data_IF_658851331910
#
_entry.id   IF_658851331910
#
_cell.length_a   1.000
_cell.length_b   1.000
_cell.length_c   1.000
_cell.angle_alpha   90.00
_cell.angle_beta   90.00
_cell.angle_gamma   90.00
#
_symmetry.space_group_name_H-M   'P 1'
#
loop_
_entity.id
_entity.type
_entity.pdbx_description
1 polymer ?
#
# COMPACT_ATOMS: atom_id res chain seq x y z
N UNK A 1 -10.13 12.57 14.16
CA UNK A 1 -9.58 13.54 14.45
C UNK A 1 -9.52 14.91 13.86
N UNK A 2 -10.15 14.61 12.43
CA UNK A 2 -10.21 15.97 11.17
C UNK A 2 -11.97 16.23 11.64
N UNK A 3 -12.91 15.10 11.62
CA UNK A 3 -14.28 15.29 12.25
C UNK A 3 -14.05 16.39 13.54
N UNK A 4 -13.23 16.13 14.86
CA UNK A 4 -13.71 16.08 16.20
C UNK A 4 -12.69 17.67 15.81
N UNK A 5 -12.11 18.34 14.90
CA UNK A 5 -11.19 19.83 14.78
C UNK A 5 -12.22 20.29 14.00
N UNK A 6 -13.17 19.77 13.04
CA UNK A 6 -14.68 20.87 12.28
C UNK A 6 -15.49 20.69 13.50
N UNK A 7 -15.95 19.63 14.11
CA UNK A 7 -17.00 19.69 15.33
C UNK A 7 -16.46 21.15 16.49
N UNK A 8 -15.46 21.51 16.74
CA UNK A 8 -14.63 22.68 17.25
C UNK A 8 -14.84 23.80 16.80
N UNK A 9 -15.66 23.86 15.57
CA UNK A 9 -15.62 25.52 15.28
C UNK A 9 -14.62 25.65 14.51
N UNK A 10 -13.39 25.48 13.91
CA UNK A 10 -12.02 25.72 13.27
C UNK A 10 -12.31 25.05 11.90
N UNK A 11 -12.17 26.37 11.10
CA UNK A 11 -11.93 25.85 9.74
C UNK A 11 -10.82 24.80 9.62
N UNK A 12 -10.91 23.56 9.45
CA UNK A 12 -9.97 23.01 9.50
C UNK A 12 -10.02 22.47 7.51
N UNK A 13 -9.26 21.78 7.55
CA UNK A 13 -8.46 21.39 5.61
C UNK A 13 -7.86 20.26 6.01
N UNK A 14 -9.11 19.15 5.33
CA UNK A 14 -8.51 17.77 5.58
C UNK A 14 -7.25 17.25 4.20
N UNK A 15 -6.00 17.17 4.34
CA UNK A 15 -5.37 16.68 3.42
C UNK A 15 -4.80 15.23 3.85
N UNK A 16 -5.27 14.08 2.62
CA UNK A 16 -5.07 13.15 2.87
C UNK A 16 -3.93 12.57 2.17
N UNK A 17 -3.33 11.31 2.15
CA UNK A 17 -2.06 11.04 1.73
C UNK A 17 -1.46 11.22 0.52
N UNK A 18 -0.89 12.14 0.10
CA UNK A 18 -0.93 11.71 -1.60
C UNK A 18 0.20 10.50 -1.77
N UNK A 19 0.71 10.60 -3.11
CA UNK A 19 2.05 9.95 -4.06
C UNK A 19 2.91 11.09 -4.27
N UNK A 20 4.47 10.70 -4.98
CA UNK A 20 5.14 11.46 -5.65
C UNK A 20 5.60 10.44 -6.67
N UNK A 21 4.93 11.14 -8.08
CA UNK A 21 4.74 10.83 -9.35
C UNK A 21 6.30 11.13 -9.55
N UNK A 22 7.32 11.57 -9.10
CA UNK A 22 8.73 11.31 -9.62
C UNK A 22 9.20 9.76 -9.58
N UNK A 23 9.12 9.60 -7.79
CA UNK A 23 9.93 8.45 -7.39
C UNK A 23 9.41 7.13 -7.14
N UNK A 24 7.64 7.07 -7.82
CA UNK A 24 7.47 5.79 -7.56
C UNK A 24 6.60 5.68 -9.29
N UNK A 25 6.93 4.51 -9.76
CA UNK A 25 6.39 4.35 -11.37
C UNK A 25 6.84 3.19 -12.11
N UNK A 26 6.28 2.32 -12.80
CA UNK A 26 6.71 1.16 -13.00
C UNK A 26 8.09 0.81 -13.28
N UNK A 27 9.35 -0.20 -12.63
CA UNK A 27 10.53 -0.33 -12.74
C UNK A 27 10.74 -1.29 -13.88
N UNK A 28 11.82 -0.97 -14.64
CA UNK A 28 12.30 -1.40 -15.69
C UNK A 28 12.71 -3.08 -15.57
N UNK A 29 12.49 -3.47 -14.67
CA UNK A 29 13.52 -5.19 -14.35
C UNK A 29 12.41 -5.61 -13.33
N UNK A 30 11.80 -7.04 -13.63
CA UNK A 30 11.51 -7.29 -12.84
C UNK A 30 12.10 -9.07 -11.96
N UNK A 31 12.12 -9.15 -10.53
CA UNK A 31 12.79 -10.41 -10.01
C UNK A 31 11.70 -11.23 -10.04
N UNK A 32 11.73 -12.66 -10.70
CA UNK A 32 11.62 -13.99 -11.17
C UNK A 32 11.21 -14.10 -9.98
N UNK A 33 11.49 -14.55 -8.77
CA UNK A 33 11.15 -15.34 -7.91
C UNK A 33 10.19 -14.68 -7.00
N UNK A 34 9.77 -13.56 -7.65
CA UNK A 34 8.71 -12.84 -6.68
C UNK A 34 7.53 -12.94 -7.02
N UNK A 35 7.31 -13.37 -8.53
CA UNK A 35 6.43 -13.49 -9.49
C UNK A 35 4.97 -14.27 -8.79
N UNK A 36 5.32 -15.44 -8.41
CA UNK A 36 4.06 -15.71 -7.15
C UNK A 36 4.09 -15.60 -5.73
N UNK A 37 5.09 -14.68 -5.62
CA UNK A 37 5.08 -14.55 -4.10
C UNK A 37 4.58 -13.18 -3.44
N UNK A 38 3.54 -14.07 -2.12
CA UNK A 38 2.81 -12.19 -1.76
C UNK A 38 4.11 -11.26 -1.15
N UNK A 39 3.91 -10.08 -0.82
CA UNK A 39 5.51 -9.45 -0.31
C UNK A 39 4.85 -8.43 0.47
N UNK A 40 5.51 -8.13 1.67
CA UNK A 40 5.54 -7.07 2.70
C UNK A 40 6.70 -6.17 2.86
N UNK A 41 6.37 -4.68 2.80
CA UNK A 41 7.60 -4.06 3.06
C UNK A 41 7.39 -3.09 4.11
N UNK A 42 7.87 -3.78 4.76
CA UNK A 42 7.69 -2.79 6.36
C UNK A 42 8.53 -3.39 7.67
N UNK A 43 8.63 -2.11 8.39
CA UNK A 43 9.57 -2.66 9.84
C UNK A 43 8.54 -3.62 10.38
N UNK A 44 9.05 -4.21 11.51
CA UNK A 44 8.02 -5.38 12.52
C UNK A 44 7.82 -4.37 13.43
N UNK A 45 6.31 -4.80 13.61
CA UNK A 45 5.85 -4.81 15.12
C UNK A 45 4.98 -6.73 15.07
N UNK A 46 4.54 -6.36 16.29
CA UNK A 46 3.71 -7.78 16.46
C UNK A 46 2.08 -8.09 16.03
N UNK A 47 1.83 -7.03 16.18
CA UNK A 47 0.63 -6.86 14.57
C UNK A 47 0.52 -7.15 13.95
N UNK A 48 1.77 -7.13 12.75
CA UNK A 48 1.93 -7.03 11.33
C UNK A 48 2.50 -8.43 11.09
N UNK A 49 3.40 -8.93 12.44
CA UNK A 49 3.55 -10.51 12.23
C UNK A 49 2.35 -11.43 12.54
N UNK A 50 1.39 -10.68 13.41
CA UNK A 50 0.49 -11.56 13.51
C UNK A 50 -0.48 -11.90 12.45
N UNK A 51 -0.67 -9.94 11.58
CA UNK A 51 -1.47 -10.52 10.90
C UNK A 51 -0.71 -11.24 9.33
N UNK A 52 0.20 -10.95 9.46
CA UNK A 52 1.42 -12.24 8.44
C UNK A 52 0.99 -13.64 8.78
N UNK A 53 0.75 -13.67 9.79
CA UNK A 53 0.82 -15.47 10.34
C UNK A 53 -0.39 -16.08 9.73
N UNK A 54 -1.03 -15.36 9.82
CA UNK A 54 -2.66 -15.81 8.80
C UNK A 54 -2.12 -16.86 7.72
N UNK A 55 -1.24 -16.20 6.96
CA UNK A 55 -0.69 -16.51 5.86
C UNK A 55 -0.02 -17.70 6.15
N UNK A 56 0.18 -19.20 5.40
CA UNK A 56 0.76 -19.98 4.91
C UNK A 56 2.53 -19.21 5.28
N UNK A 57 3.26 -19.39 6.02
CA UNK A 57 3.96 -18.76 6.64
C UNK A 57 5.38 -18.74 5.29
N UNK A 58 5.35 -20.07 4.78
CA UNK A 58 6.24 -20.12 3.61
C UNK A 58 6.23 -19.49 2.33
N UNK A 59 4.78 -18.37 2.53
CA UNK A 59 4.91 -17.88 1.08
C UNK A 59 5.11 -16.53 0.87
N UNK A 60 5.32 -16.04 2.18
CA UNK A 60 5.69 -14.38 2.50
C UNK A 60 6.85 -13.87 2.31
N UNK A 61 7.17 -13.22 1.62
CA UNK A 61 9.02 -12.03 1.90
C UNK A 61 8.67 -11.05 2.28
N UNK A 62 9.17 -10.78 3.48
CA UNK A 62 9.26 -9.50 4.28
C UNK A 62 10.50 -8.92 3.62
N UNK A 63 10.53 -7.70 3.43
CA UNK A 63 11.56 -6.58 3.69
C UNK A 63 11.38 -5.37 4.85
N UNK A 64 12.62 -5.78 5.77
CA UNK A 64 12.21 -4.73 6.54
C UNK A 64 13.00 -4.83 7.63
N UNK A 65 12.93 -3.88 8.47
CA UNK A 65 13.76 -3.76 10.11
C UNK A 65 13.23 -4.24 11.32
N UNK A 66 13.75 -4.88 12.00
CA UNK A 66 13.54 -5.25 13.70
C UNK A 66 12.36 -6.69 13.60
N UNK A 67 12.47 -7.33 12.38
CA UNK A 67 11.70 -8.66 12.50
C UNK A 67 12.50 -9.40 13.23
N UNK A 68 12.02 -10.41 14.51
CA UNK A 68 12.80 -11.05 14.83
C UNK A 68 12.86 -12.43 14.26
N UNK A 69 14.54 -13.06 14.68
CA UNK A 69 14.89 -14.32 13.81
C UNK A 69 14.46 -15.93 13.94
N UNK A 70 13.28 -15.77 14.88
CA UNK A 70 11.96 -16.55 14.81
C UNK A 70 10.92 -16.19 14.35
N UNK A 71 10.58 -15.01 13.88
CA UNK A 71 9.16 -15.07 13.05
C UNK A 71 8.31 -15.85 12.29
N UNK A 72 9.12 -16.64 11.84
CA UNK A 72 8.58 -17.27 11.01
C UNK A 72 8.58 -16.94 9.49
N UNK A 73 9.18 -16.15 9.15
CA UNK A 73 8.91 -15.01 7.58
C UNK A 73 10.43 -15.43 7.22
N UNK A 74 10.32 -15.60 5.79
CA UNK A 74 11.43 -15.23 5.14
C UNK A 74 11.68 -13.63 4.79
N UNK A 75 12.63 -13.00 5.78
CA UNK A 75 13.36 -11.68 5.96
C UNK A 75 14.65 -11.10 5.60
N UNK A 76 14.17 -10.18 4.38
CA UNK A 76 14.91 -9.40 3.62
C UNK A 76 15.46 -8.49 3.60
N UNK A 77 17.14 -7.72 3.68
CA UNK A 77 17.10 -6.47 3.77
C UNK A 77 16.01 -5.34 3.28
N UNK A 78 15.79 -4.43 4.32
CA UNK A 78 14.77 -3.28 4.03
C UNK A 78 15.29 -2.48 2.71
N UNK A 79 13.84 -2.65 1.70
CA UNK A 79 14.00 -1.87 0.21
C UNK A 79 13.69 -0.45 0.38
N UNK A 80 14.47 0.51 -0.54
CA UNK A 80 14.09 1.65 -0.72
C UNK A 80 13.91 2.16 -2.02
N UNK A 81 14.07 3.48 -2.75
CA UNK A 81 13.55 3.91 -4.04
C UNK A 81 13.14 2.78 -4.98
N UNK A 82 14.08 2.38 -5.54
CA UNK A 82 14.17 1.39 -7.22
C UNK A 82 14.34 0.33 -6.57
N UNK A 83 15.15 -0.25 -5.71
CA UNK A 83 14.64 -1.75 -5.13
C UNK A 83 13.44 -2.05 -4.11
N UNK A 84 12.33 -0.67 -3.55
CA UNK A 84 11.59 -0.90 -3.15
C UNK A 84 10.25 -0.95 -4.95
N UNK A 85 10.70 -0.19 -5.33
CA UNK A 85 9.24 -0.36 -6.79
C UNK A 85 9.88 -1.67 -7.46
N UNK A 86 10.88 -2.01 -7.66
CA UNK A 86 11.38 -3.50 -7.99
C UNK A 86 10.78 -4.49 -7.53
N UNK A 87 10.63 -4.55 -6.39
CA UNK A 87 10.46 -5.71 -5.32
C UNK A 87 8.72 -5.91 -5.33
N UNK A 88 8.46 -4.74 -4.89
CA UNK A 88 6.29 -4.65 -5.00
C UNK A 88 6.07 -5.29 -6.58
N UNK A 89 6.61 -4.23 -7.49
CA UNK A 89 6.06 -4.30 -9.02
C UNK A 89 6.57 -5.83 -9.34
N UNK A 90 7.76 -6.78 -8.96
CA UNK A 90 7.97 -8.25 -8.72
C UNK A 90 6.64 -9.18 -8.83
N UNK A 91 6.04 -8.56 -7.60
CA UNK A 91 5.32 -9.38 -6.05
C UNK A 91 4.22 -10.45 -7.01
N UNK A 92 3.94 -11.30 -6.39
CA UNK A 92 2.39 -12.19 -6.46
C UNK A 92 1.14 -10.96 -6.20
N UNK A 93 1.75 -10.44 -5.00
CA UNK A 93 0.80 -9.14 -4.67
C UNK A 93 1.61 -8.02 -3.61
N UNK A 94 1.16 -6.82 -3.48
CA UNK A 94 1.88 -6.23 -2.04
C UNK A 94 0.98 -6.36 -1.23
N UNK A 95 1.44 -7.03 0.06
CA UNK A 95 0.13 -6.30 1.40
C UNK A 95 0.64 -4.99 1.87
N UNK A 96 -0.37 -4.51 2.16
CA UNK A 96 -0.51 -3.33 2.55
C UNK A 96 -1.62 -3.07 4.06
N UNK A 97 0.06 -3.27 4.89
CA UNK A 97 -0.77 -3.05 6.22
C UNK A 97 -1.13 -1.80 7.11
N UNK A 98 -1.99 -0.99 7.52
CA UNK A 98 -2.05 -0.36 8.22
C UNK A 98 -1.80 -0.20 9.46
N UNK A 99 -1.08 1.48 10.42
CA UNK A 99 -1.04 1.83 11.97
C UNK A 99 -1.96 1.35 12.49
N UNK A 100 -1.73 1.60 13.38
CA UNK A 100 -3.41 1.65 14.24
C UNK A 100 -3.90 3.36 14.67
N UNK A 101 -3.03 3.79 13.96
CA UNK A 101 -3.37 5.24 14.06
C UNK A 101 -3.81 5.93 12.62
N UNK A 102 -3.84 4.82 11.67
CA UNK A 102 -4.29 4.99 10.47
C UNK A 102 -5.86 4.21 9.93
N UNK A 103 -6.19 3.37 11.60
CA UNK A 103 -6.89 1.90 11.04
C UNK A 103 -8.85 2.61 10.01
N UNK A 104 -8.88 3.67 10.01
CA UNK A 104 -10.12 3.65 9.57
C UNK A 104 -9.82 4.67 8.48
N UNK A 105 -9.07 5.21 7.77
CA UNK A 105 -8.17 5.69 6.54
C UNK A 105 -7.33 5.04 5.96
N UNK A 106 -6.06 5.81 5.62
CA UNK A 106 -5.17 4.96 4.08
C UNK A 106 -3.62 5.59 4.37
N UNK A 107 -2.38 5.00 4.05
CA UNK A 107 -1.51 5.35 3.79
C UNK A 107 -0.92 5.69 2.30
N UNK A 108 0.54 6.16 2.02
CA UNK A 108 1.12 6.43 1.19
C UNK A 108 1.02 5.25 0.26
N UNK A 109 0.74 3.82 0.60
CA UNK A 109 0.85 2.62 -0.33
C UNK A 109 -0.12 2.43 -1.06
N UNK A 110 -1.37 3.02 -0.41
CA UNK A 110 -2.57 3.17 -1.49
C UNK A 110 -2.46 3.55 -2.63
N UNK A 111 -1.32 4.90 -2.58
CA UNK A 111 -1.37 5.30 -4.27
C UNK A 111 0.11 4.91 -4.77
N UNK A 112 1.51 4.43 -3.97
CA UNK A 112 2.53 4.20 -4.50
C UNK A 112 2.72 2.36 -5.05
N UNK A 113 1.40 1.45 -4.52
CA UNK A 113 1.72 0.04 -4.99
C UNK A 113 1.14 0.21 -6.26
N UNK A 114 -0.40 0.55 -6.53
CA UNK A 114 -0.64 0.84 -8.30
C UNK A 114 -0.06 1.55 -9.27
N UNK A 115 0.91 2.86 -8.14
CA UNK A 115 1.90 3.38 -9.33
C UNK A 115 3.17 2.92 -10.08
N UNK A 116 3.48 2.37 -9.12
CA UNK A 116 4.30 0.86 -9.49
C UNK A 116 4.05 -0.16 -9.98
N UNK A 117 2.94 -0.57 -10.30
CA UNK A 117 2.28 -1.71 -11.27
C UNK A 117 2.11 -2.81 -10.21
N UNK A 118 1.78 -2.88 -9.01
CA UNK A 118 1.92 -3.52 -7.52
C UNK A 118 0.57 -4.07 -7.99
N UNK A 119 -0.45 -5.40 -7.66
CA UNK A 119 -1.81 -5.54 -7.49
C UNK A 119 -1.58 -5.76 -5.64
N UNK A 120 -2.55 -4.34 -5.03
CA UNK A 120 -2.38 -4.27 -3.85
C UNK A 120 -3.39 -5.46 -3.33
N UNK A 121 -3.33 -5.72 -1.95
CA UNK A 121 -3.92 -6.47 -0.81
C UNK A 121 -4.03 -5.36 0.38
N UNK A 122 -4.98 -5.02 0.87
CA UNK A 122 -5.20 -4.04 1.58
C UNK A 122 -6.68 -4.07 2.68
N UNK A 123 -6.28 -3.23 4.13
CA UNK A 123 -7.61 -3.30 4.63
C UNK A 123 -9.14 -2.70 4.38
N UNK A 124 -9.91 -3.54 4.31
CA UNK A 124 -10.83 -2.36 3.98
C UNK A 124 -11.06 -1.32 5.01
N UNK A 125 -11.59 0.22 4.28
CA UNK A 125 -11.90 1.26 5.11
C UNK A 125 -12.25 2.09 4.30
N UNK A 126 -13.47 3.23 4.33
CA UNK A 126 -13.65 4.10 3.86
C UNK A 126 -12.96 4.62 2.54
N UNK A 127 -11.56 5.23 3.08
CA UNK A 127 -10.52 6.02 2.13
C UNK A 127 -10.02 4.39 0.73
N UNK A 128 -10.18 3.41 1.53
CA UNK A 128 -9.27 2.36 0.57
C UNK A 128 -10.43 2.31 -0.46
N UNK A 129 -12.00 2.37 -0.20
CA UNK A 129 -12.61 1.68 -1.47
C UNK A 129 -13.39 3.02 -1.92
N UNK A 130 -12.95 4.37 -1.48
CA UNK A 130 -13.09 5.23 -2.02
C UNK A 130 -12.59 5.61 -3.45
N UNK A 131 -10.78 5.24 -3.35
CA UNK A 131 -9.74 5.44 -4.15
C UNK A 131 -9.60 3.99 -5.47
N UNK A 132 -9.62 3.21 -3.99
CA UNK A 132 -9.16 2.05 -4.80
C UNK A 132 -10.01 1.30 -5.64
N UNK A 133 -9.43 1.05 -6.90
CA UNK A 133 -10.89 -0.24 -7.58
C UNK A 133 -10.25 -1.61 -7.71
N UNK A 134 -11.14 -2.31 -7.96
CA UNK A 134 -11.33 -4.15 -7.63
C UNK A 134 -9.95 -4.34 -8.74
N UNK A 135 -9.65 -3.67 -9.74
CA UNK A 135 -8.63 -3.86 -10.56
C UNK A 135 -6.84 -3.96 -10.00
N UNK A 136 -7.45 -2.66 -9.05
CA UNK A 136 -5.65 -1.92 -8.35
C UNK A 136 -5.90 -2.95 -7.57
N UNK A 137 -6.97 -3.41 -6.55
CA UNK A 137 -6.34 -4.15 -5.18
C UNK A 137 -7.74 -5.33 -4.49
N UNK A 138 -7.12 -6.00 -3.61
CA UNK A 138 -8.16 -7.04 -3.26
C UNK A 138 -8.30 -6.41 -1.58
N UNK A 139 -9.35 -6.02 -0.91
CA UNK A 139 -9.86 -5.70 0.09
C UNK A 139 -10.40 -6.94 1.45
N UNK A 140 -9.68 -6.73 2.53
CA UNK A 140 -10.12 -7.43 3.52
C UNK A 140 -10.47 -7.02 4.66
N UNK A 141 -11.80 -7.28 5.67
CA UNK A 141 -11.84 -6.97 6.97
C UNK A 141 -11.10 -7.76 8.13
N UNK A 142 -10.61 -8.60 7.69
CA UNK A 142 -10.22 -9.72 8.83
C UNK A 142 -8.68 -10.13 9.07
N UNK A 143 -8.10 -10.85 9.77
CA UNK A 143 -6.60 -11.09 9.65
C UNK A 143 -7.13 -12.72 8.79
N UNK A 144 -8.25 -13.82 9.01
CA UNK A 144 -8.59 -14.67 8.40
C UNK A 144 -9.22 -14.34 6.91
N UNK A 145 -9.43 -12.94 6.70
CA UNK A 145 -9.74 -12.93 5.01
C UNK A 145 -8.99 -12.37 4.52
N UNK A 146 -7.18 -11.91 5.01
CA UNK A 146 -6.35 -11.90 4.45
C UNK A 146 -5.72 -12.42 3.75
N UNK A 147 -5.68 -14.02 3.95
CA UNK A 147 -5.05 -15.49 3.83
C UNK A 147 -6.36 -15.55 2.07
N UNK A 148 -7.73 -15.50 2.36
CA UNK A 148 -8.44 -15.98 1.34
C UNK A 148 -7.98 -14.34 0.17
N UNK A 149 -7.57 -13.13 0.79
CA UNK A 149 -7.62 -12.23 -0.25
C UNK A 149 -6.11 -12.46 -1.11
N UNK A 150 -5.36 -12.71 -0.22
CA UNK A 150 -3.43 -13.20 -0.70
C UNK A 150 -4.32 -14.25 -1.97
N UNK A 151 -5.06 -15.37 -2.07
CA UNK A 151 -4.88 -16.50 -2.72
C UNK A 151 -5.89 -15.89 -4.17
N UNK A 152 -6.56 -15.05 -3.65
CA UNK A 152 -7.58 -14.33 -4.74
C UNK A 152 -7.12 -13.43 -5.93
N UNK A 153 -5.90 -12.72 -4.99
CA UNK A 153 -4.89 -11.73 -5.84
C UNK A 153 -3.53 -12.55 -6.14
N UNK A 154 -3.08 -14.30 -5.59
CA UNK A 154 -2.45 -14.47 -6.46
C UNK A 154 -2.98 -15.60 -7.56
N UNK A 155 -4.49 -15.41 -7.91
CA UNK A 155 -5.26 -15.89 -8.88
C UNK A 155 -5.30 -15.64 -10.39
N UNK A 156 -5.23 -14.08 -10.19
CA UNK A 156 -5.45 -12.87 -10.96
C UNK A 156 -4.31 -13.02 -11.86
N UNK A 157 -4.82 -13.08 -13.14
CA UNK A 157 -3.57 -12.71 -14.67
C UNK A 157 -2.97 -11.72 -14.65
N UNK A 158 -1.83 -11.56 -14.21
CA UNK A 158 -0.78 -10.62 -14.17
C UNK A 158 -0.88 -9.97 -15.75
N UNK A 159 -0.90 -8.58 -15.40
CA UNK A 159 -0.80 -7.63 -16.76
C UNK A 159 0.62 -6.55 -16.82
N UNK A 160 1.46 -6.82 -17.57
CA UNK A 160 2.41 -5.81 -17.95
C UNK A 160 2.28 -4.35 -17.71
N UNK A 161 2.06 -4.04 -16.53
CA UNK A 161 1.99 -1.99 -16.15
C UNK A 161 3.00 -1.42 -16.30
N UNK A 162 2.80 -0.56 -17.58
CA UNK A 162 4.12 0.14 -18.23
C UNK A 162 3.56 1.42 -17.75
N UNK A 163 2.90 1.98 -17.42
CA UNK A 163 2.39 3.29 -16.62
C UNK A 163 1.71 3.28 -15.31
N UNK A 164 2.03 4.15 -14.38
CA UNK A 164 0.89 4.52 -13.70
C UNK A 164 -0.26 4.63 -14.12
N UNK A 165 -1.85 4.25 -13.45
CA UNK A 165 -3.10 4.68 -14.01
C UNK A 165 -3.30 6.15 -13.64
N UNK A 166 -3.80 6.31 -14.78
CA UNK A 166 -3.97 7.70 -14.97
C UNK A 166 -5.15 8.67 -13.74
N UNK A 167 -5.92 7.80 -13.17
CA UNK A 167 -6.58 8.68 -12.04
C UNK A 167 -5.59 8.31 -10.82
N UNK A 168 -4.44 7.95 -10.82
CA UNK A 168 -3.46 8.50 -9.91
C UNK A 168 -2.91 9.78 -10.08
N UNK A 169 -2.96 10.34 -10.53
CA UNK A 169 -2.66 11.56 -10.94
C UNK A 169 -3.44 13.03 -10.19
N UNK A 170 -4.45 12.73 -10.20
CA UNK A 170 -5.20 13.34 -8.86
C UNK A 170 -5.45 13.32 -7.96
N UNK A 171 -3.88 12.50 -7.10
CA UNK A 171 -3.96 12.40 -5.68
C UNK A 171 -2.15 12.06 -5.96
N UNK A 172 -1.23 12.99 -6.36
CA UNK A 172 0.00 13.63 -6.21
C UNK A 172 0.14 14.21 -5.12
N UNK A 173 1.43 14.61 -4.61
CA UNK A 173 1.35 15.78 -3.41
C UNK A 173 1.75 17.28 -3.75
N UNK A 174 1.33 17.27 -5.06
CA UNK A 174 1.52 18.60 -5.66
C UNK A 174 0.30 18.54 -6.56
N UNK A 175 -0.90 17.85 -6.48
CA UNK A 175 -2.29 18.07 -6.42
C UNK A 175 -2.97 18.41 -5.04
N UNK A 176 -2.52 17.37 -4.12
CA UNK A 176 -2.84 17.89 -2.96
C UNK A 176 -2.38 19.41 -2.50
N UNK A 177 -1.22 19.87 -2.75
CA UNK A 177 -0.79 21.26 -2.53
C UNK A 177 -1.84 22.11 -3.42
N UNK A 178 -1.98 21.86 -4.51
CA UNK A 178 -2.87 23.17 -5.24
C UNK A 178 -4.45 23.08 -4.70
N UNK A 179 -4.82 21.54 -4.34
CA UNK A 179 -6.14 21.67 -3.41
C UNK A 179 -5.99 22.57 -2.41
N UNK A 180 -5.07 22.50 -1.27
CA UNK A 180 -4.63 23.49 -0.09
C UNK A 180 -4.50 24.88 -0.57
N UNK A 181 -3.58 25.28 -1.34
CA UNK A 181 -3.67 26.86 -2.25
C UNK A 181 -5.34 27.19 -2.43
N UNK A 182 -5.74 26.33 -3.19
CA UNK A 182 -7.03 27.10 -4.00
C UNK A 182 -7.76 27.09 -2.60
N UNK A 183 -8.44 26.18 -1.86
CA UNK A 183 -9.23 26.06 -0.30
C UNK A 183 -9.03 27.42 -0.09
N UNK A 184 -7.26 27.74 0.22
CA UNK A 184 -6.47 29.14 1.08
C UNK A 184 -7.47 30.70 0.20
N UNK A 185 -7.66 30.08 -1.17
CA UNK A 185 -7.70 31.53 -2.30
C UNK A 185 -6.41 32.32 -2.71
N UNK A 186 -5.41 31.20 -2.06
CA UNK A 186 -3.76 31.57 -2.95
C UNK A 186 -4.16 31.20 -4.41
N UNK A 187 -3.91 31.79 -5.23
CA UNK A 187 -3.66 31.73 -6.60
C UNK A 187 -2.33 31.94 -6.81
#
# INVERSE_FOLDING_TARGET
>A
MADDLARLGQRTIVVPFGWDDMSYFPPKHRIKELVERPVFVGTWTQRRQRALSSLRSSAVVVFGHRWPRDSGFEVMPAVYEDDYRTVVASAGCAINLLRTQNADSHNMRTFELPACGALQVAPRTHDHERWLTPQDCILFDSYEELATAVDSALSRPRFDITEPPKWLYAHTYAARARSVLAELGIR
#
